data_IF_035191754623
#
_entry.id   IF_035191754623
#
_cell.length_a   1.000
_cell.length_b   1.000
_cell.length_c   1.000
_cell.angle_alpha   90.00
_cell.angle_beta   90.00
_cell.angle_gamma   90.00
#
_symmetry.space_group_name_H-M   'P 1'
#
loop_
_entity.id
_entity.type
_entity.pdbx_description
1 polymer ?
#
# COMPACT_ATOMS: atom_id res chain seq x y z
N UNK A 1 -20.59 -4.20 -10.70
CA UNK A 1 -20.12 -5.33 -9.23
C UNK A 1 -18.41 -4.86 -9.16
N UNK A 2 -18.12 -4.40 -10.12
CA UNK A 2 -15.76 -3.76 -9.99
C UNK A 2 -15.55 -3.52 -8.69
N UNK A 3 -17.03 -1.77 -8.82
CA UNK A 3 -17.19 -1.28 -7.74
C UNK A 3 -16.94 -1.35 -6.32
N UNK A 4 -17.98 -2.28 -6.23
CA UNK A 4 -18.58 -3.17 -5.01
C UNK A 4 -17.28 -3.71 -4.11
N UNK A 5 -16.63 -4.87 -4.99
CA UNK A 5 -15.13 -5.47 -5.06
C UNK A 5 -14.17 -4.74 -4.38
N UNK A 6 -13.28 -3.42 -4.87
CA UNK A 6 -12.64 -2.78 -4.52
C UNK A 6 -12.97 -2.30 -3.56
N UNK A 7 -14.35 -1.50 -3.61
CA UNK A 7 -14.96 -1.19 -1.65
C UNK A 7 -14.68 -2.01 -0.77
N UNK A 8 -14.79 -3.31 -0.95
CA UNK A 8 -14.62 -4.30 0.12
C UNK A 8 -13.37 -4.60 0.54
N UNK A 9 -12.38 -4.61 -0.71
CA UNK A 9 -11.08 -4.57 -0.25
C UNK A 9 -10.65 -3.48 0.25
N UNK A 10 -10.68 -2.86 0.25
CA UNK A 10 -10.51 -1.24 1.11
C UNK A 10 -10.52 -1.23 2.43
N UNK A 11 -11.96 -1.75 2.51
CA UNK A 11 -12.44 -2.16 4.02
C UNK A 11 -11.64 -2.97 5.11
N UNK A 12 -11.19 -4.20 4.29
CA UNK A 12 -10.54 -5.34 4.86
C UNK A 12 -8.94 -4.87 4.75
N UNK A 13 -8.49 -3.79 3.85
CA UNK A 13 -6.93 -3.36 4.27
C UNK A 13 -7.56 -2.44 5.49
N UNK A 14 -8.17 -1.83 5.27
CA UNK A 14 -8.46 -1.03 6.70
C UNK A 14 -8.81 -1.64 8.00
N UNK A 15 -9.09 -2.74 8.33
CA UNK A 15 -9.61 -3.46 9.24
C UNK A 15 -8.43 -4.19 9.65
N UNK A 16 -7.35 -4.44 8.54
CA UNK A 16 -6.01 -4.83 8.73
C UNK A 16 -5.08 -4.24 9.06
N UNK A 17 -4.95 -2.57 8.73
CA UNK A 17 -3.95 -1.46 9.02
C UNK A 17 -4.37 -0.67 10.03
N UNK A 18 -5.27 -0.63 10.56
CA UNK A 18 -5.58 -0.05 11.86
C UNK A 18 -5.48 -0.57 13.38
N UNK A 19 -5.26 -1.74 13.24
CA UNK A 19 -4.79 -2.49 14.67
C UNK A 19 -3.29 -2.19 14.88
N UNK A 20 -2.91 -2.63 13.52
CA UNK A 20 -1.44 -2.43 13.36
C UNK A 20 -0.86 -1.22 13.76
N UNK A 21 -1.58 -0.36 13.20
CA UNK A 21 -0.71 1.17 12.99
C UNK A 21 -1.36 1.44 14.78
N UNK A 22 -2.35 1.38 15.23
CA UNK A 22 -2.41 1.68 16.61
C UNK A 22 -1.87 1.17 17.82
N UNK A 23 -1.12 -0.14 17.40
CA UNK A 23 -0.72 -1.30 18.72
C UNK A 23 0.92 -1.03 18.60
N UNK A 24 1.75 -0.80 17.20
CA UNK A 24 2.58 -0.57 17.14
C UNK A 24 2.92 1.03 17.57
N UNK A 25 2.18 1.84 16.75
CA UNK A 25 1.83 3.58 17.37
C UNK A 25 2.22 2.95 19.28
N UNK A 26 1.66 2.67 19.98
CA UNK A 26 1.00 2.53 21.08
C UNK A 26 2.70 1.70 21.85
N UNK A 27 2.85 0.84 21.52
CA UNK A 27 4.48 0.51 21.56
C UNK A 27 5.71 0.92 21.62
N UNK A 28 5.60 1.61 20.62
CA UNK A 28 6.83 2.84 19.79
C UNK A 28 6.47 3.67 21.16
N UNK A 29 5.76 4.31 21.43
CA UNK A 29 5.34 5.36 22.64
C UNK A 29 6.00 4.16 24.28
N UNK A 30 5.12 3.22 24.21
CA UNK A 30 5.60 2.53 25.36
C UNK A 30 7.36 2.31 25.99
N UNK A 31 8.28 2.42 24.49
CA UNK A 31 9.42 2.08 24.37
C UNK A 31 10.22 3.17 24.63
N UNK A 32 9.80 4.75 24.41
CA UNK A 32 10.30 5.57 24.31
C UNK A 32 10.78 5.79 26.47
N UNK A 33 9.87 5.24 27.09
CA UNK A 33 10.25 5.41 28.53
C UNK A 33 10.98 3.97 29.10
N UNK A 34 11.13 3.28 28.21
CA UNK A 34 12.19 1.98 28.18
C UNK A 34 13.50 2.24 28.35
N UNK A 35 14.85 2.11 28.85
CA UNK A 35 16.24 2.36 28.85
C UNK A 35 16.78 1.45 27.26
N UNK A 36 17.76 2.40 27.21
CA UNK A 36 18.65 2.52 26.43
C UNK A 36 18.96 1.04 25.35
N UNK A 37 18.99 -0.23 25.74
CA UNK A 37 18.94 -1.26 25.25
C UNK A 37 17.66 -1.55 23.96
N UNK A 38 16.65 -0.59 24.12
CA UNK A 38 15.23 -0.75 23.57
C UNK A 38 15.26 0.12 22.56
N UNK A 39 16.64 0.82 21.67
CA UNK A 39 16.29 2.08 20.22
C UNK A 39 16.02 0.48 19.40
N UNK A 40 16.33 -0.30 19.51
CA UNK A 40 15.62 -1.34 18.16
C UNK A 40 14.01 -1.94 17.99
N UNK A 41 13.71 -1.78 19.21
CA UNK A 41 12.59 -2.08 19.49
C UNK A 41 11.82 -1.04 18.99
N UNK A 42 11.95 0.33 19.63
CA UNK A 42 11.13 1.40 18.93
C UNK A 42 11.14 1.93 18.26
N UNK A 43 12.69 1.74 16.94
CA UNK A 43 12.89 2.05 15.98
C UNK A 43 11.77 1.09 14.81
N UNK A 44 11.98 -0.28 15.56
CA UNK A 44 11.03 -1.22 14.54
C UNK A 44 9.63 -1.08 14.91
N UNK A 45 8.76 -0.51 16.14
CA UNK A 45 7.83 0.06 16.19
C UNK A 45 7.00 1.11 15.44
N UNK A 46 7.94 1.48 15.64
CA UNK A 46 8.15 3.32 14.93
C UNK A 46 7.64 3.62 13.47
N UNK A 47 8.96 2.52 13.00
CA UNK A 47 8.58 2.80 11.42
C UNK A 47 7.85 1.76 10.92
N UNK A 48 7.45 0.64 11.39
CA UNK A 48 5.88 -0.49 10.99
C UNK A 48 4.68 0.63 11.44
N UNK A 49 4.84 1.12 12.17
CA UNK A 49 3.78 2.16 12.70
C UNK A 49 3.12 2.94 12.12
N UNK A 50 4.49 3.40 11.44
CA UNK A 50 3.89 4.62 10.24
C UNK A 50 3.85 4.05 9.23
N UNK A 51 4.18 2.89 8.78
CA UNK A 51 4.06 2.64 7.28
C UNK A 51 2.41 1.99 7.39
N UNK A 52 1.87 1.21 8.59
CA UNK A 52 0.47 0.99 8.36
C UNK A 52 -0.03 2.42 8.54
N UNK A 53 0.32 3.45 9.02
CA UNK A 53 -0.54 4.39 9.43
C UNK A 53 -0.99 5.21 7.98
N UNK A 54 0.10 5.30 7.00
CA UNK A 54 0.13 6.28 5.93
C UNK A 54 -0.78 4.90 4.75
N UNK A 55 -0.59 4.05 5.12
CA UNK A 55 -1.24 2.78 4.29
C UNK A 55 -3.13 3.61 4.84
N UNK A 56 -3.34 3.75 6.10
CA UNK A 56 -4.25 3.65 6.58
C UNK A 56 -4.80 5.13 6.25
N UNK A 57 -4.06 6.00 6.09
CA UNK A 57 -4.41 7.58 5.65
C UNK A 57 -4.51 7.77 3.88
N UNK A 58 -4.24 6.89 3.42
CA UNK A 58 -4.11 6.55 1.71
C UNK A 58 -5.37 6.16 1.60
N UNK A 59 -6.28 5.11 2.35
CA UNK A 59 -7.45 4.76 2.66
C UNK A 59 -8.40 5.34 2.88
N UNK A 60 -8.22 6.00 3.78
CA UNK A 60 -8.99 7.55 4.39
C UNK A 60 -9.51 8.29 2.84
N UNK A 61 -8.02 8.78 2.46
CA UNK A 61 -8.67 9.76 1.25
C UNK A 61 -9.11 9.24 0.47
N UNK A 62 -9.03 7.64 -0.53
CA UNK A 62 -9.52 6.97 -1.10
C UNK A 62 -11.45 6.86 -0.78
N UNK A 63 -11.57 6.73 0.64
CA UNK A 63 -12.77 6.68 0.58
C UNK A 63 -13.86 7.72 0.94
N UNK A 64 -12.76 9.16 1.43
CA UNK A 64 -13.45 10.17 1.03
C UNK A 64 -13.31 11.04 -0.30
N UNK A 65 -12.71 10.72 -1.29
CA UNK A 65 -12.72 10.81 -2.18
C UNK A 65 -12.84 10.11 -3.86
N UNK A 66 -13.91 9.69 -3.57
CA UNK A 66 -14.25 8.33 -4.87
C UNK A 66 -14.20 9.00 -6.15
N UNK A 67 -14.32 10.27 -6.58
CA UNK A 67 -13.73 10.66 -7.77
C UNK A 67 -12.54 11.20 -8.38
N UNK A 68 -11.69 10.48 -7.70
CA UNK A 68 -10.04 10.55 -8.04
C UNK A 68 -9.83 10.16 -9.29
N UNK A 69 -8.44 10.81 -10.49
CA UNK A 69 -8.64 10.46 -11.40
C UNK A 69 -7.81 9.14 -11.24
N UNK A 70 -8.31 8.25 -12.18
CA UNK A 70 -7.65 6.81 -12.11
C UNK A 70 -6.22 7.04 -12.59
N UNK A 71 -5.28 7.88 -12.66
CA UNK A 71 -3.76 8.41 -12.64
C UNK A 71 -3.75 8.65 -11.42
N UNK A 72 -4.41 8.99 -9.94
CA UNK A 72 -4.13 9.44 -8.79
C UNK A 72 -4.14 8.12 -8.28
N UNK A 73 -5.72 7.61 -8.23
CA UNK A 73 -6.06 6.04 -7.69
C UNK A 73 -5.11 5.07 -8.07
N UNK A 74 -4.11 5.11 -8.99
CA UNK A 74 -3.19 4.30 -9.35
C UNK A 74 -1.98 3.99 -8.89
N UNK A 75 -1.42 5.93 -8.51
CA UNK A 75 -0.33 6.19 -7.85
C UNK A 75 -0.71 5.41 -6.27
N UNK A 76 -1.63 5.58 -5.78
CA UNK A 76 -1.76 5.36 -4.36
C UNK A 76 -1.98 3.92 -4.15
N UNK A 77 -2.75 3.10 -4.84
CA UNK A 77 -2.69 1.69 -5.27
C UNK A 77 -1.17 1.01 -4.87
N UNK A 78 -0.50 1.36 -6.10
CA UNK A 78 1.06 1.52 -5.84
C UNK A 78 1.79 1.60 -4.87
N UNK A 79 1.63 2.74 -4.49
CA UNK A 79 2.39 3.34 -2.77
C UNK A 79 1.30 2.66 -1.46
N UNK A 80 0.59 2.01 -1.55
CA UNK A 80 -0.28 1.06 -0.75
C UNK A 80 0.73 -0.10 -0.54
N UNK A 81 0.81 -0.89 -1.92
CA UNK A 81 1.06 -2.05 -2.25
C UNK A 81 2.67 -2.29 -1.72
N UNK A 82 3.76 -0.67 -2.65
CA UNK A 82 4.61 -0.81 -1.66
C UNK A 82 5.09 -0.81 -0.60
N UNK A 83 4.39 -0.46 0.29
CA UNK A 83 4.66 0.31 1.82
C UNK A 83 4.04 -0.93 2.39
N UNK A 84 3.56 -1.79 2.20
CA UNK A 84 2.63 -3.00 2.76
C UNK A 84 4.02 -4.31 2.58
N UNK A 85 4.50 -4.26 0.87
CA UNK A 85 5.70 -4.88 0.92
C UNK A 85 6.89 -4.26 1.35
N UNK A 86 7.35 -3.51 1.34
CA UNK A 86 8.24 -3.06 2.75
C UNK A 86 8.20 -3.19 3.87
N UNK A 87 6.96 -3.42 4.60
CA UNK A 87 7.13 -4.12 5.73
C UNK A 87 6.95 -5.48 6.16
N UNK A 88 6.87 -5.95 4.64
CA UNK A 88 6.48 -7.70 4.65
C UNK A 88 8.25 -8.16 4.78
N UNK A 89 8.74 -7.30 3.60
CA UNK A 89 10.35 -7.41 3.61
C UNK A 89 10.96 -6.82 5.12
N UNK A 90 10.64 -6.36 5.98
CA UNK A 90 10.81 -6.32 7.41
C UNK A 90 10.85 -7.33 8.07
N UNK A 91 9.51 -7.52 7.94
CA UNK A 91 9.49 -9.03 8.76
C UNK A 91 10.02 -10.45 8.50
N UNK A 92 10.35 -10.44 7.46
CA UNK A 92 11.01 -11.50 6.51
C UNK A 92 12.73 -10.67 7.20
N UNK A 93 13.31 -9.89 6.81
CA UNK A 93 14.75 -9.68 7.50
C UNK A 93 14.93 -9.76 9.28
N UNK A 94 13.63 -9.52 9.90
CA UNK A 94 13.78 -9.59 11.30
C UNK A 94 13.46 -11.17 11.46
N UNK A 95 13.09 -11.97 10.70
CA UNK A 95 12.81 -13.88 10.94
C UNK A 95 14.28 -14.30 10.61
N UNK A 96 15.02 -13.51 9.32
CA UNK A 96 16.30 -13.99 9.05
C UNK A 96 17.44 -14.44 10.14
N UNK A 97 17.15 -12.80 10.63
CA UNK A 97 18.39 -12.35 11.91
C UNK A 97 18.15 -12.40 12.89
N UNK A 98 17.00 -13.17 13.22
CA UNK A 98 16.19 -13.59 14.83
C UNK A 98 17.67 -14.81 15.78
N UNK A 99 18.30 -15.46 14.68
CA UNK A 99 18.97 -16.26 15.30
C UNK A 99 20.90 -15.72 15.63
N UNK A 100 21.29 -14.76 15.60
CA UNK A 100 22.59 -14.10 15.68
C UNK A 100 22.86 -12.95 16.73
N UNK A 101 21.65 -13.05 17.68
CA UNK A 101 21.14 -12.43 18.89
C UNK A 101 21.48 -13.12 20.16
N UNK A 102 21.61 -14.42 20.52
CA UNK A 102 21.70 -14.93 21.36
C UNK A 102 22.43 -15.82 22.77
N UNK A 103 23.65 -15.18 22.91
CA UNK A 103 24.41 -15.82 24.30
C UNK A 103 23.46 -15.99 25.94
N UNK A 104 21.62 -15.57 25.19
CA UNK A 104 21.18 -16.21 26.52
C UNK A 104 19.99 -16.91 25.63
N UNK A 105 19.86 -17.93 26.38
CA UNK A 105 18.98 -19.23 26.67
C UNK A 105 17.06 -18.53 25.94
N UNK A 106 16.66 -18.00 25.29
CA UNK A 106 15.84 -17.97 24.39
C UNK A 106 14.95 -18.94 24.43
N UNK A 107 13.25 -19.04 24.20
CA UNK A 107 12.65 -20.14 24.37
C UNK A 107 12.73 -20.36 22.62
N UNK A 108 13.19 -21.53 22.14
CA UNK A 108 12.95 -22.07 20.85
C UNK A 108 11.79 -21.83 19.78
N UNK A 109 10.38 -21.51 20.24
CA UNK A 109 9.51 -20.72 19.55
C UNK A 109 9.37 -19.64 18.85
N UNK A 110 10.29 -18.55 19.44
CA UNK A 110 10.07 -17.05 18.75
C UNK A 110 10.60 -16.88 17.40
N UNK A 111 11.78 -17.68 16.52
CA UNK A 111 11.81 -17.76 15.76
C UNK A 111 10.77 -18.16 14.52
N UNK A 112 10.22 -19.34 15.02
CA UNK A 112 8.61 -20.22 14.53
C UNK A 112 7.88 -18.41 14.47
N UNK A 113 7.62 -18.19 15.33
CA UNK A 113 6.55 -17.10 15.43
C UNK A 113 6.84 -16.09 14.43
N UNK A 114 8.24 -15.38 14.33
CA UNK A 114 8.35 -14.40 13.58
C UNK A 114 8.47 -14.58 12.30
N UNK A 115 8.31 -16.30 11.76
CA UNK A 115 8.40 -16.88 10.18
C UNK A 115 7.15 -16.80 10.05
N UNK A 116 6.18 -17.26 11.26
CA UNK A 116 4.68 -17.48 10.68
C UNK A 116 4.01 -15.70 10.90
N UNK A 117 4.61 -14.99 11.56
CA UNK A 117 4.38 -13.26 11.16
C UNK A 117 4.50 -13.18 9.69
N UNK A 118 5.59 -13.12 9.02
CA UNK A 118 6.14 -12.78 7.41
C UNK A 118 4.77 -13.80 7.03
N UNK A 119 4.81 -14.23 7.22
CA UNK A 119 3.84 -16.18 5.98
C UNK A 119 2.81 -15.06 6.20
N UNK A 120 2.23 -15.08 7.05
CA UNK A 120 0.93 -13.97 7.30
C UNK A 120 0.87 -12.27 6.36
N UNK A 121 2.00 -12.15 6.70
CA UNK A 121 2.09 -10.55 6.02
C UNK A 121 1.70 -10.77 4.60
N UNK A 122 2.69 -11.99 4.69
CA UNK A 122 3.05 -12.50 2.33
C UNK A 122 2.00 -12.37 2.54
N UNK A 123 1.01 -13.69 3.02
CA UNK A 123 -0.45 -13.72 2.24
C UNK A 123 -1.41 -12.48 2.41
N UNK A 124 -1.33 -11.90 3.56
CA UNK A 124 -2.00 -10.55 3.47
C UNK A 124 -1.65 -9.85 2.00
N UNK A 125 -0.69 -9.73 1.94
CA UNK A 125 0.06 -8.69 0.86
C UNK A 125 -0.94 -9.31 -0.52
N UNK A 126 -0.22 -10.22 -0.55
CA UNK A 126 -0.97 -11.24 -1.84
C UNK A 126 -2.29 -10.92 -2.35
N UNK A 127 -3.11 -11.20 -1.06
CA UNK A 127 -4.51 -11.71 -0.96
C UNK A 127 -5.20 -10.09 -1.15
N UNK A 128 -4.77 -8.96 -0.44
CA UNK A 128 -5.24 -7.71 -0.63
C UNK A 128 -4.62 -6.42 -1.02
N UNK A 129 -3.63 -6.53 -1.42
CA UNK A 129 -2.67 -5.32 -1.78
C UNK A 129 -2.61 -5.31 -3.45
N UNK A 130 -2.18 -6.70 -3.66
CA UNK A 130 -1.84 -7.06 -5.40
C UNK A 130 -2.51 -6.65 -6.18
N UNK A 131 -3.79 -7.78 -5.51
CA UNK A 131 -4.87 -7.80 -6.50
C UNK A 131 -5.53 -6.04 -7.20
N UNK A 132 -5.64 -5.44 -6.22
CA UNK A 132 -5.95 -3.62 -6.14
C UNK A 132 -4.92 -3.00 -6.86
N UNK A 133 -3.90 -3.09 -6.79
CA UNK A 133 -2.83 -2.36 -7.28
C UNK A 133 -2.58 -3.22 -8.77
N UNK A 134 -2.98 -4.01 -9.19
CA UNK A 134 -2.86 -4.98 -10.64
C UNK A 134 -4.28 -4.35 -11.47
N UNK A 135 -4.94 -4.09 -10.56
CA UNK A 135 -6.30 -4.05 -11.24
C UNK A 135 -6.52 -2.35 -11.76
N UNK A 136 -5.87 -1.23 -10.89
CA UNK A 136 -5.39 -0.11 -11.29
C UNK A 136 -4.64 0.30 -12.12
N UNK A 137 -3.63 -0.84 -12.08
CA UNK A 137 -2.71 -0.86 -13.25
C UNK A 137 -3.53 -1.00 -14.82
N UNK A 138 -4.34 -1.98 -14.64
CA UNK A 138 -5.16 -2.77 -15.78
C UNK A 138 -5.93 -0.88 -16.50
N UNK A 139 -6.63 -0.54 -15.48
CA UNK A 139 -7.60 0.76 -15.51
C UNK A 139 -6.47 2.12 -16.13
N UNK A 140 -5.41 1.88 -15.40
CA UNK A 140 -4.56 3.48 -15.84
C UNK A 140 -4.04 2.86 -17.33
N UNK A 141 -4.17 1.87 -17.93
CA UNK A 141 -3.91 1.40 -19.02
C UNK A 141 -4.93 1.42 -20.04
N UNK A 142 -6.16 1.28 -19.22
CA UNK A 142 -6.92 1.23 -20.92
C UNK A 142 -7.39 3.07 -20.84
N UNK A 143 -7.27 3.47 -19.71
CA UNK A 143 -7.83 4.80 -19.66
C UNK A 143 -6.76 5.68 -20.94
N UNK A 144 -5.70 5.24 -20.67
CA UNK A 144 -4.37 5.74 -21.54
C UNK A 144 -4.22 5.19 -23.15
N UNK A 145 -5.11 4.50 -23.43
CA UNK A 145 -5.53 3.96 -24.56
C UNK A 145 -6.39 5.05 -25.25
N UNK A 146 -7.86 5.28 -24.39
CA UNK A 146 -8.89 5.33 -24.73
C UNK A 146 -8.89 6.88 -24.92
N UNK A 147 -8.19 7.44 -24.09
CA UNK A 147 -7.25 9.10 -24.27
C UNK A 147 -6.60 9.25 -25.27
N UNK A 148 -5.77 8.32 -25.88
CA UNK A 148 -4.76 8.83 -26.78
C UNK A 148 -5.84 8.31 -28.31
N UNK A 149 -6.27 7.66 -28.41
CA UNK A 149 -7.88 7.09 -29.22
C UNK A 149 -8.64 8.58 -29.77
N UNK A 150 -8.80 9.19 -28.55
CA UNK A 150 -10.15 10.13 -28.35
C UNK A 150 -9.03 11.42 -29.03
N UNK A 151 -7.77 11.65 -28.38
CA UNK A 151 -7.25 12.74 -29.04
C UNK A 151 -6.59 12.96 -30.57
N UNK A 152 -6.38 11.13 -31.42
CA UNK A 152 -6.24 10.95 -32.32
C UNK A 152 -7.45 10.76 -33.17
N UNK A 153 -8.98 10.65 -32.72
CA UNK A 153 -10.25 11.20 -33.67
C UNK A 153 -10.11 12.71 -33.41
N UNK A 154 -10.00 13.12 -32.22
CA UNK A 154 -10.05 15.07 -32.15
C UNK A 154 -9.33 15.59 -33.12
N UNK A 155 -7.83 14.87 -33.32
CA UNK A 155 -7.21 15.54 -34.23
C UNK A 155 -7.71 15.41 -36.05
N UNK A 156 -7.98 14.08 -36.30
CA UNK A 156 -8.92 13.64 -37.56
C UNK A 156 -10.11 14.84 -37.80
N UNK A 157 -10.82 15.01 -36.93
CA UNK A 157 -12.17 15.76 -36.64
C UNK A 157 -12.00 17.03 -37.29
N UNK A 158 -10.50 17.42 -36.01
CA UNK A 158 -10.17 18.68 -36.58
C UNK A 158 -9.36 19.43 -37.91
N UNK A 159 -9.30 18.12 -38.76
CA UNK A 159 -8.42 18.62 -39.96
C UNK A 159 -9.36 18.07 -40.63
N UNK A 160 -10.87 17.55 -40.61
CA UNK A 160 -11.81 17.93 -41.67
C UNK A 160 -12.53 18.78 -41.40
N UNK A 161 -12.55 19.85 -41.03
CA UNK A 161 -12.69 21.12 -40.48
C UNK A 161 -12.23 21.92 -41.19
N UNK A 162 -12.56 22.79 -42.88
CA UNK A 162 -11.86 23.15 -43.29
C UNK A 162 -11.93 24.73 -42.89
N UNK A 163 -10.90 24.87 -42.47
CA UNK A 163 -10.14 27.19 -42.32
C UNK A 163 -10.70 27.78 -43.50
N UNK A 164 -12.09 27.17 -44.23
CA UNK A 164 -12.44 28.27 -45.12
C UNK A 164 -13.65 29.41 -44.65
N UNK A 165 -13.73 29.57 -44.01
CA UNK A 165 -15.01 30.17 -43.63
C UNK A 165 -14.69 31.83 -42.79
N UNK A 166 -13.44 32.20 -42.90
CA UNK A 166 -13.04 33.30 -42.60
C UNK A 166 -12.15 34.43 -43.50
N UNK A 167 -13.19 34.68 -44.76
CA UNK A 167 -12.97 35.49 -45.36
C UNK A 167 -14.93 36.06 -45.75
N UNK A 168 -15.07 37.29 -45.50
CA UNK A 168 -16.24 38.21 -45.93
C UNK A 168 -15.83 39.18 -45.48
#
# INVERSE_FOLDING_TARGET
>A
MTNQILRAAGLFQALLTAPIALTLGFLAFAELWDNYQTIYRFLTYTVNGLLAAIILFILLIQDRMPSLSASVSFILEVAKSLLATAMWLWLVLDSAYAEHRNGYREPSNDRFLRVVRAFIAGFALLVLFYPTAVYATYVAREERKTGVAERDAAVEEGERTPLLSQEA
#
